data_IF_576538395709
#
_entry.id   IF_576538395709
#
_cell.length_a   1.000
_cell.length_b   1.000
_cell.length_c   1.000
_cell.angle_alpha   90.00
_cell.angle_beta   90.00
_cell.angle_gamma   90.00
#
_symmetry.space_group_name_H-M   'P 1'
#
loop_
_entity.id
_entity.type
_entity.pdbx_description
1 polymer ?
#
# COMPACT_ATOMS: atom_id res chain seq x y z
N UNK A 1 3.10 27.10 -17.02
CA UNK A 1 2.30 27.50 -18.42
C UNK A 1 0.71 27.19 -18.00
N UNK A 2 -0.23 28.40 -18.78
CA UNK A 2 -1.36 27.92 -18.27
C UNK A 2 -1.88 27.66 -20.41
N UNK A 3 -2.17 26.32 -20.43
CA UNK A 3 -2.92 25.84 -21.30
C UNK A 3 -4.24 24.51 -21.32
N UNK A 4 -5.29 24.84 -22.21
CA UNK A 4 -6.39 24.58 -22.09
C UNK A 4 -7.35 23.78 -23.20
N UNK A 5 -6.24 23.02 -23.84
CA UNK A 5 -6.47 22.25 -24.91
C UNK A 5 -5.02 20.60 -25.19
N UNK A 6 -5.70 19.80 -25.48
CA UNK A 6 -4.66 18.75 -26.18
C UNK A 6 -3.61 19.39 -26.80
N UNK A 7 -2.81 19.34 -26.40
CA UNK A 7 -1.17 19.77 -27.18
C UNK A 7 -0.56 18.40 -26.54
N UNK A 8 0.37 17.71 -27.38
CA UNK A 8 1.77 16.88 -27.12
C UNK A 8 2.62 18.14 -26.38
N UNK A 9 2.94 18.14 -25.23
CA UNK A 9 3.99 18.87 -24.75
C UNK A 9 5.15 17.93 -24.43
N UNK A 10 6.15 18.07 -24.99
CA UNK A 10 7.89 17.15 -24.88
C UNK A 10 8.69 18.48 -24.75
N UNK A 11 8.15 19.38 -23.67
CA UNK A 11 9.98 20.22 -23.04
C UNK A 11 10.28 19.82 -21.67
N UNK A 12 11.78 20.28 -21.83
CA UNK A 12 12.75 19.99 -21.24
C UNK A 12 13.00 21.48 -19.90
N UNK A 13 12.54 21.73 -19.16
CA UNK A 13 13.08 23.43 -18.65
C UNK A 13 13.04 22.98 -16.91
N UNK A 14 14.04 23.78 -16.08
CA UNK A 14 14.24 23.53 -14.98
C UNK A 14 12.69 24.31 -14.26
N UNK A 15 12.47 23.44 -13.18
CA UNK A 15 10.66 24.48 -12.18
C UNK A 15 10.06 24.37 -12.90
N UNK A 16 8.80 23.24 -13.27
CA UNK A 16 7.61 23.68 -14.14
C UNK A 16 6.43 23.28 -13.38
N UNK A 17 5.89 24.50 -13.73
CA UNK A 17 4.54 24.28 -12.98
C UNK A 17 3.08 23.69 -14.14
N UNK A 18 2.87 22.81 -14.22
CA UNK A 18 1.53 22.81 -15.44
C UNK A 18 -0.09 22.85 -15.02
N UNK A 19 -0.29 23.10 -15.89
CA UNK A 19 -1.79 23.17 -15.29
C UNK A 19 -3.20 23.31 -16.27
N UNK A 20 -3.90 21.80 -16.26
CA UNK A 20 -4.60 21.11 -17.45
C UNK A 20 -6.09 20.59 -16.79
N UNK A 21 -6.95 21.19 -17.66
CA UNK A 21 -8.52 21.14 -17.10
C UNK A 21 -9.08 19.99 -18.27
N UNK A 22 -7.95 19.58 -19.17
CA UNK A 22 -7.95 18.47 -20.34
C UNK A 22 -7.50 17.07 -20.08
N UNK A 23 -7.63 16.19 -21.03
CA UNK A 23 -6.95 14.49 -21.09
C UNK A 23 -6.33 14.61 -22.17
N UNK A 24 -4.55 15.71 -22.16
CA UNK A 24 -3.83 15.22 -22.79
C UNK A 24 -2.42 14.37 -22.03
N UNK A 25 -1.80 13.46 -22.54
CA UNK A 25 -0.91 12.59 -22.48
C UNK A 25 0.31 14.26 -22.82
N UNK A 26 1.34 13.81 -21.47
CA UNK A 26 2.08 15.24 -21.05
C UNK A 26 3.44 14.35 -20.84
N UNK A 27 4.69 14.53 -21.31
CA UNK A 27 5.99 13.84 -21.37
C UNK A 27 6.83 15.08 -20.76
N UNK A 28 7.45 15.22 -19.50
CA UNK A 28 8.13 16.36 -19.24
C UNK A 28 9.65 15.63 -18.14
N UNK A 29 10.52 16.48 -18.46
CA UNK A 29 12.10 16.20 -18.09
C UNK A 29 12.78 17.85 -17.11
N UNK A 30 12.75 17.39 -16.25
CA UNK A 30 13.37 18.51 -15.21
C UNK A 30 13.46 18.08 -13.84
N UNK A 31 14.70 19.27 -12.87
CA UNK A 31 14.94 18.89 -11.92
C UNK A 31 13.73 19.12 -10.97
N UNK A 32 12.36 19.36 -11.01
CA UNK A 32 11.68 19.93 -9.51
C UNK A 32 10.22 20.07 -10.55
N UNK A 33 9.31 18.96 -10.86
CA UNK A 33 8.05 18.87 -11.56
C UNK A 33 6.96 19.27 -10.08
N UNK A 34 5.70 20.65 -11.01
CA UNK A 34 4.89 20.22 -9.92
C UNK A 34 3.48 20.70 -10.97
N UNK A 35 2.63 19.38 -10.73
CA UNK A 35 1.50 19.54 -11.63
C UNK A 35 -0.09 19.35 -11.21
N UNK A 36 -0.54 20.14 -11.77
CA UNK A 36 -1.98 20.22 -10.98
C UNK A 36 -2.81 20.53 -12.47
N UNK A 37 -4.01 18.64 -12.13
CA UNK A 37 -5.24 18.68 -13.23
C UNK A 37 -6.72 18.04 -12.69
N UNK A 38 -7.87 18.73 -13.30
CA UNK A 38 -8.46 18.52 -12.90
C UNK A 38 -9.39 17.62 -13.86
N UNK A 39 -8.73 16.76 -14.83
CA UNK A 39 -9.52 15.96 -15.51
C UNK A 39 -9.00 14.63 -15.24
N UNK A 40 -8.90 13.45 -16.18
CA UNK A 40 -7.99 11.95 -15.88
C UNK A 40 -7.16 12.19 -17.14
N UNK A 41 -5.86 12.84 -17.33
CA UNK A 41 -4.65 12.60 -18.23
C UNK A 41 -3.71 12.07 -17.80
N UNK A 42 -3.11 11.64 -18.84
CA UNK A 42 -1.58 10.40 -18.73
C UNK A 42 0.08 11.24 -18.76
N UNK A 43 0.51 11.44 -17.44
CA UNK A 43 1.19 12.04 -17.16
C UNK A 43 2.66 11.11 -17.06
N UNK A 44 3.83 11.53 -17.86
CA UNK A 44 5.28 10.97 -17.70
C UNK A 44 6.09 12.34 -17.21
N UNK A 45 6.95 11.51 -15.91
CA UNK A 45 7.91 12.52 -15.34
C UNK A 45 9.34 11.97 -15.46
N UNK A 46 10.33 12.38 -15.48
CA UNK A 46 11.46 12.22 -15.25
C UNK A 46 12.25 13.37 -14.72
N UNK A 47 12.70 13.15 -13.15
CA UNK A 47 12.95 14.12 -12.59
C UNK A 47 13.41 13.58 -11.00
N UNK A 48 14.12 14.24 -9.94
CA UNK A 48 14.60 13.88 -8.82
C UNK A 48 13.50 14.11 -7.84
N UNK A 49 12.25 15.06 -8.69
CA UNK A 49 10.97 15.69 -7.57
C UNK A 49 9.95 15.66 -8.45
N UNK A 50 9.18 14.95 -7.66
CA UNK A 50 7.82 15.21 -8.91
C UNK A 50 6.58 15.18 -7.80
N UNK A 51 5.55 16.43 -8.09
CA UNK A 51 4.21 16.27 -7.39
C UNK A 51 3.72 16.55 -7.90
N UNK A 52 2.48 15.62 -7.68
CA UNK A 52 1.29 15.57 -8.89
C UNK A 52 -0.10 16.03 -7.82
N UNK A 53 -0.57 16.82 -8.14
CA UNK A 53 -1.91 16.84 -7.93
C UNK A 53 -3.39 17.08 -8.73
N UNK A 54 -4.21 15.84 -9.14
CA UNK A 54 -5.23 15.52 -9.54
C UNK A 54 -6.69 15.70 -8.60
N UNK A 55 -7.64 15.83 -9.04
CA UNK A 55 -8.82 15.67 -8.68
C UNK A 55 -9.83 14.54 -9.42
N UNK A 56 -9.65 13.91 -10.54
CA UNK A 56 -10.34 13.09 -11.38
C UNK A 56 -9.16 12.01 -11.99
N UNK A 57 -9.02 11.03 -11.20
CA UNK A 57 -8.28 9.76 -12.33
C UNK A 57 -7.14 10.17 -13.05
N UNK A 58 -6.22 10.66 -12.64
CA UNK A 58 -5.11 10.70 -13.11
C UNK A 58 -4.01 9.41 -12.69
N UNK A 59 -3.70 8.99 -14.79
CA UNK A 59 -2.84 8.02 -14.68
C UNK A 59 -1.23 8.89 -14.54
N UNK A 60 -0.60 8.65 -13.63
CA UNK A 60 1.09 9.52 -13.41
C UNK A 60 2.14 7.98 -13.33
N UNK A 61 2.87 8.55 -14.46
CA UNK A 61 4.30 7.35 -14.44
C UNK A 61 5.55 8.49 -13.89
N UNK A 62 6.09 8.41 -12.78
CA UNK A 62 7.12 8.81 -12.56
C UNK A 62 8.52 7.87 -12.65
N UNK A 63 9.51 8.67 -12.94
CA UNK A 63 11.11 7.76 -12.89
C UNK A 63 11.93 9.42 -11.80
N UNK A 64 11.44 8.96 -10.65
CA UNK A 64 12.08 10.32 -9.89
C UNK A 64 13.25 9.62 -8.74
N UNK A 65 13.87 10.68 -7.56
CA UNK A 65 14.28 10.50 -6.27
C UNK A 65 13.00 10.55 -5.31
N UNK A 66 12.04 12.12 -5.54
CA UNK A 66 11.04 11.45 -4.69
C UNK A 66 9.85 11.87 -5.37
N UNK A 67 8.92 11.09 -5.56
CA UNK A 67 7.23 11.64 -6.36
C UNK A 67 6.42 11.40 -5.18
N UNK A 68 5.42 12.46 -5.53
CA UNK A 68 4.15 12.48 -4.60
C UNK A 68 3.20 12.33 -5.19
N UNK A 69 2.41 11.61 -5.20
CA UNK A 69 0.66 11.47 -5.72
C UNK A 69 -0.50 12.08 -5.13
N UNK A 70 -1.48 12.94 -5.36
CA UNK A 70 -2.10 13.30 -4.40
C UNK A 70 -3.20 13.55 -5.29
N UNK A 71 -4.66 12.94 -5.07
CA UNK A 71 -5.82 12.31 -5.75
C UNK A 71 -7.15 12.56 -5.14
N UNK A 72 -8.07 13.18 -5.42
CA UNK A 72 -9.67 12.76 -4.88
C UNK A 72 -10.02 11.52 -5.08
N UNK A 73 -10.01 11.48 -6.95
CA UNK A 73 -11.11 10.04 -7.36
C UNK A 73 -9.71 9.34 -7.64
N UNK A 74 -9.85 7.92 -7.57
CA UNK A 74 -9.02 6.92 -8.26
C UNK A 74 -7.69 6.86 -9.12
N UNK A 75 -6.86 8.11 -8.14
CA UNK A 75 -5.38 8.09 -9.31
C UNK A 75 -4.60 6.98 -9.43
N UNK A 76 -4.24 6.86 -10.43
CA UNK A 76 -3.48 5.18 -10.99
C UNK A 76 -1.90 6.17 -10.80
N UNK A 77 -0.81 5.51 -10.16
CA UNK A 77 0.63 5.58 -9.99
C UNK A 77 0.88 4.95 -10.23
N UNK A 78 2.53 4.93 -11.18
CA UNK A 78 3.31 3.54 -11.40
C UNK A 78 4.97 4.76 -11.05
N UNK A 79 5.41 4.25 -10.10
CA UNK A 79 6.65 5.28 -9.68
C UNK A 79 7.71 4.61 -9.76
N UNK A 80 8.96 4.44 -10.20
CA UNK A 80 10.31 4.07 -10.21
C UNK A 80 11.40 5.38 -9.35
N UNK A 81 11.55 5.31 -7.99
CA UNK A 81 12.42 6.03 -7.08
C UNK A 81 12.87 5.35 -6.07
N UNK A 82 13.55 6.08 -5.11
CA UNK A 82 13.50 5.92 -3.75
C UNK A 82 12.89 6.31 -2.25
N UNK A 83 11.66 7.08 -3.34
CA UNK A 83 10.74 7.57 -1.98
C UNK A 83 9.65 8.12 -2.98
N UNK A 84 8.36 7.07 -2.66
CA UNK A 84 7.19 7.74 -3.10
C UNK A 84 6.26 7.38 -2.93
N UNK A 85 5.78 8.41 -2.60
CA UNK A 85 3.72 8.72 -2.25
C UNK A 85 2.36 8.74 -2.63
N UNK A 86 1.32 8.68 -1.78
CA UNK A 86 0.71 8.41 -3.30
C UNK A 86 -0.80 8.33 -1.91
N UNK A 87 -1.63 9.67 -1.78
CA UNK A 87 -2.72 9.95 -0.96
C UNK A 87 -3.77 9.90 -2.26
N UNK A 88 -4.62 8.85 -1.71
CA UNK A 88 -6.08 9.01 -2.76
C UNK A 88 -7.09 9.75 -1.57
N UNK A 89 -8.44 9.51 -2.49
CA UNK A 89 -9.78 9.37 -1.37
C UNK A 89 -10.74 8.01 -2.02
N UNK A 90 -10.48 7.77 -2.94
CA UNK A 90 -11.43 6.68 -3.61
C UNK A 90 -10.57 6.32 -4.53
N UNK A 91 -10.39 4.32 -4.23
CA UNK A 91 -9.63 3.93 -4.71
C UNK A 91 -8.54 3.86 -5.69
N UNK A 92 -7.10 4.16 -4.50
CA UNK A 92 -6.29 4.64 -5.65
C UNK A 92 -5.28 3.47 -6.02
N UNK A 93 -4.98 3.28 -6.98
CA UNK A 93 -4.04 2.11 -7.42
C UNK A 93 -2.18 2.69 -7.72
N UNK A 94 -1.62 2.23 -6.90
CA UNK A 94 -0.35 2.28 -6.58
C UNK A 94 0.53 1.33 -7.07
N UNK A 95 1.23 1.10 -8.05
CA UNK A 95 2.58 0.70 -8.17
C UNK A 95 3.64 1.26 -8.07
N UNK A 96 4.95 0.63 -7.63
CA UNK A 96 6.30 1.37 -6.87
C UNK A 96 7.02 0.49 -6.86
N UNK A 97 8.08 0.96 -7.15
CA UNK A 97 9.83 0.34 -7.04
C UNK A 97 10.64 0.92 -6.55
N UNK A 98 10.95 0.98 -5.22
CA UNK A 98 11.71 1.56 -4.12
C UNK A 98 11.62 1.54 -3.04
N UNK A 99 13.17 1.91 -2.33
CA UNK A 99 13.40 1.58 -0.76
C UNK A 99 12.31 1.91 -0.26
N UNK A 100 11.38 3.22 -0.12
CA UNK A 100 10.76 3.45 0.50
C UNK A 100 9.43 3.90 0.21
N UNK A 101 8.34 3.18 0.32
CA UNK A 101 6.98 3.50 -0.65
C UNK A 101 5.74 3.46 0.50
N UNK A 102 5.17 4.69 0.43
CA UNK A 102 3.80 5.06 1.31
C UNK A 102 2.81 5.38 0.49
N UNK A 103 1.46 4.24 0.92
CA UNK A 103 0.23 4.97 0.03
C UNK A 103 -0.49 4.87 0.92
N UNK A 104 -1.84 5.87 0.83
CA UNK A 104 -2.63 6.35 2.10
C UNK A 104 -4.23 6.64 0.92
N UNK A 105 -4.70 5.37 1.23
CA UNK A 105 -6.16 5.99 0.77
C UNK A 105 -7.62 5.83 1.83
N UNK A 106 -8.67 6.55 1.90
CA UNK A 106 -10.08 6.09 2.13
C UNK A 106 -10.85 4.73 1.79
N UNK A 107 -10.75 5.03 0.81
CA UNK A 107 -11.53 3.73 0.07
C UNK A 107 -10.79 2.94 -1.12
N UNK A 108 -10.72 1.66 -0.32
CA UNK A 108 -10.39 0.54 -1.34
C UNK A 108 -8.86 0.42 -1.94
N UNK A 109 -7.96 1.37 -1.33
CA UNK A 109 -6.71 1.62 -1.90
C UNK A 109 -5.85 0.19 -2.43
N UNK A 110 -5.50 0.02 -3.26
CA UNK A 110 -4.73 -1.33 -3.96
C UNK A 110 -3.35 -0.54 -4.11
N UNK A 111 -2.19 -1.51 -3.41
CA UNK A 111 -0.78 -1.08 -3.52
C UNK A 111 0.20 -2.11 -4.11
N UNK A 112 0.63 -2.68 -4.72
CA UNK A 112 2.02 -3.27 -5.65
C UNK A 112 3.07 -2.48 -4.91
N UNK A 113 4.05 -3.16 -3.86
CA UNK A 113 5.61 -2.44 -4.14
C UNK A 113 6.78 -3.71 -4.00
N UNK A 114 7.88 -2.93 -3.93
CA UNK A 114 8.53 -3.93 -4.36
C UNK A 114 9.96 -3.02 -3.69
N UNK A 115 10.23 -2.76 -2.22
CA UNK A 115 10.84 -2.15 -1.61
C UNK A 115 11.12 -2.76 -0.25
N UNK A 116 12.74 -2.23 0.31
CA UNK A 116 13.08 -2.52 1.75
C UNK A 116 11.78 -2.19 2.50
N UNK A 117 11.17 -0.82 2.59
CA UNK A 117 10.22 -0.29 3.47
C UNK A 117 8.75 0.21 2.69
N UNK A 118 7.58 -0.67 3.07
CA UNK A 118 6.64 -0.45 2.46
C UNK A 118 5.68 -0.72 3.79
N UNK A 119 4.78 0.98 2.88
CA UNK A 119 3.75 0.89 4.27
C UNK A 119 2.69 1.08 3.50
N UNK A 120 1.06 1.05 3.77
CA UNK A 120 -0.38 0.86 3.13
C UNK A 120 -1.24 1.59 4.26
N UNK A 121 -1.82 2.58 4.76
CA UNK A 121 -3.10 2.77 5.11
C UNK A 121 -4.00 3.20 4.60
N UNK A 122 -5.13 2.35 4.71
CA UNK A 122 -6.74 2.22 4.55
C UNK A 122 -7.74 2.22 5.17
N UNK A 123 -8.55 2.98 5.09
CA UNK A 123 -10.09 2.68 5.44
C UNK A 123 -10.51 1.49 5.33
N UNK A 124 -11.31 1.77 3.90
CA UNK A 124 -11.81 0.89 3.46
C UNK A 124 -11.48 -0.40 3.06
N UNK A 125 -10.95 -1.85 2.81
CA UNK A 125 -10.71 -3.06 1.75
C UNK A 125 -9.43 -2.59 1.55
N UNK A 126 -8.58 -1.94 2.17
CA UNK A 126 -7.15 -1.98 1.25
C UNK A 126 -6.20 -3.07 0.99
N UNK A 127 -6.00 -3.59 -0.13
CA UNK A 127 -5.05 -4.60 -0.90
C UNK A 127 -3.57 -3.96 -0.78
N UNK A 128 -3.19 -5.09 0.02
CA UNK A 128 -1.50 -4.75 0.28
C UNK A 128 -0.71 -5.88 -0.54
N UNK A 129 0.02 -5.74 -2.00
CA UNK A 129 0.96 -7.34 -2.31
C UNK A 129 2.39 -6.05 -2.36
N UNK A 130 3.43 -6.65 -1.50
CA UNK A 130 4.52 -6.42 -1.16
C UNK A 130 5.24 -7.24 -1.45
N UNK A 131 6.97 -6.98 -1.71
CA UNK A 131 8.22 -7.71 -1.98
C UNK A 131 9.41 -7.33 -0.76
N UNK A 132 9.45 -7.53 -0.05
CA UNK A 132 10.65 -6.20 0.65
C UNK A 132 10.52 -6.98 2.37
N UNK A 133 11.51 -6.59 2.90
CA UNK A 133 11.93 -6.85 3.78
C UNK A 133 11.25 -6.03 4.94
N UNK A 134 10.78 -4.88 5.35
CA UNK A 134 9.70 -4.58 6.27
C UNK A 134 8.56 -3.95 5.49
N UNK A 135 7.08 -4.22 5.60
CA UNK A 135 5.87 -4.17 5.43
C UNK A 135 4.85 -3.87 6.29
N UNK A 136 4.45 -3.10 6.28
CA UNK A 136 3.42 -2.34 7.01
C UNK A 136 2.19 -2.16 6.30
N UNK A 137 0.75 -2.52 6.97
CA UNK A 137 -0.31 -2.41 6.53
C UNK A 137 -1.58 -2.25 7.60
N UNK A 138 -2.05 -1.38 7.43
CA UNK A 138 -3.07 -0.65 8.70
C UNK A 138 -4.63 -0.46 7.63
N UNK A 139 -5.64 -1.35 7.99
CA UNK A 139 -6.61 -0.97 7.58
C UNK A 139 -7.77 -1.18 8.44
N UNK A 140 -8.79 -0.61 7.89
CA UNK A 140 -9.97 -0.57 9.24
C UNK A 140 -11.17 -1.40 9.06
N UNK A 141 -11.61 -2.03 7.49
CA UNK A 141 -12.01 -2.90 7.11
C UNK A 141 -12.07 -3.73 6.08
N UNK A 142 -11.77 -5.04 6.77
CA UNK A 142 -11.10 -6.45 5.58
C UNK A 142 -9.80 -5.73 4.91
N UNK A 143 -8.82 -5.45 5.42
CA UNK A 143 -7.65 -5.67 4.76
C UNK A 143 -6.83 -6.64 4.48
N UNK A 144 -6.92 -6.70 3.21
CA UNK A 144 -5.61 -8.08 2.61
C UNK A 144 -4.60 -7.58 2.58
N UNK A 145 -3.52 -8.66 2.69
CA UNK A 145 -2.31 -8.87 2.71
C UNK A 145 -1.65 -9.64 2.11
N UNK A 146 -0.78 -9.30 1.25
CA UNK A 146 0.12 -10.48 0.55
C UNK A 146 1.51 -10.19 0.54
N UNK A 147 2.16 -10.68 1.39
CA UNK A 147 3.92 -10.37 1.01
C UNK A 147 5.42 -11.13 1.23
N UNK A 148 6.24 -10.59 1.19
CA UNK A 148 7.10 -11.70 0.94
C UNK A 148 8.10 -10.95 1.41
N UNK A 149 8.68 -10.84 2.96
CA UNK A 149 9.36 -10.36 3.47
C UNK A 149 10.20 -10.90 4.94
N UNK A 150 11.23 -9.82 5.52
CA UNK A 150 11.90 -10.07 6.81
C UNK A 150 10.54 -9.93 8.28
N UNK A 151 10.11 -9.10 7.95
CA UNK A 151 9.35 -8.40 9.03
C UNK A 151 7.95 -7.70 8.24
N UNK A 152 6.66 -8.70 8.41
CA UNK A 152 5.46 -7.93 8.20
C UNK A 152 4.51 -7.69 8.90
N UNK A 153 3.99 -6.90 9.11
CA UNK A 153 2.99 -6.33 9.82
C UNK A 153 1.57 -5.97 9.95
N UNK A 154 0.77 -6.25 9.73
CA UNK A 154 -0.95 -6.51 9.57
C UNK A 154 -1.64 -6.08 10.83
N UNK A 155 -2.73 -4.70 10.73
CA UNK A 155 -3.73 -3.88 11.61
C UNK A 155 -4.72 -3.69 11.36
N UNK A 156 -5.99 -4.40 11.56
CA UNK A 156 -7.35 -4.53 11.12
C UNK A 156 -8.00 -3.99 11.96
N UNK A 157 -9.04 -3.80 11.70
CA UNK A 157 -10.63 -3.86 12.71
C UNK A 157 -11.25 -5.45 12.09
N UNK A 158 -11.44 -5.49 11.00
CA UNK A 158 -12.82 -6.39 10.49
C UNK A 158 -12.13 -6.78 9.82
N UNK A 159 -11.90 -8.55 9.70
CA UNK A 159 -12.01 -9.55 9.21
C UNK A 159 -10.75 -9.34 8.17
N UNK A 160 -9.43 -8.93 9.24
CA UNK A 160 -8.13 -9.31 8.33
C UNK A 160 -8.02 -10.13 7.49
N UNK A 161 -7.37 -10.27 6.24
CA UNK A 161 -6.33 -11.22 5.53
C UNK A 161 -5.19 -11.22 5.69
N UNK A 162 -4.41 -12.03 5.63
CA UNK A 162 -2.63 -12.09 5.79
C UNK A 162 -2.27 -13.50 5.38
N UNK A 163 -1.57 -12.97 4.15
CA UNK A 163 -0.82 -14.43 3.63
C UNK A 163 0.71 -13.87 3.35
N UNK A 164 1.63 -14.53 4.19
CA UNK A 164 2.68 -14.01 4.35
C UNK A 164 3.78 -15.25 4.23
N UNK A 165 5.42 -14.51 3.87
CA UNK A 165 5.92 -15.67 3.55
C UNK A 165 7.80 -14.68 4.25
N UNK A 166 7.78 -14.98 5.55
CA UNK A 166 9.10 -14.42 6.01
C UNK A 166 9.35 -14.62 7.49
N UNK A 167 10.60 -14.78 8.02
CA UNK A 167 10.74 -14.74 9.61
C UNK A 167 10.06 -14.10 10.63
N UNK A 168 9.26 -13.47 10.82
CA UNK A 168 8.74 -12.56 11.59
C UNK A 168 7.42 -11.99 10.84
N UNK A 169 6.09 -12.50 10.92
CA UNK A 169 4.55 -12.26 10.79
C UNK A 169 4.17 -11.72 12.13
N UNK A 170 3.49 -10.15 11.85
CA UNK A 170 2.38 -9.89 13.16
C UNK A 170 1.21 -9.66 12.56
N UNK A 171 -0.32 -10.12 12.62
CA UNK A 171 -1.76 -9.76 12.62
C UNK A 171 -2.40 -9.83 13.66
N UNK A 172 -3.04 -8.65 13.34
CA UNK A 172 -3.42 -8.02 14.77
C UNK A 172 -5.04 -7.32 14.38
N UNK A 173 -6.07 -8.23 14.33
CA UNK A 173 -7.53 -8.04 13.84
C UNK A 173 -8.60 -8.28 15.33
N UNK A 174 -9.75 -7.54 15.41
CA UNK A 174 -10.81 -7.73 16.04
C UNK A 174 -11.76 -8.66 15.78
N UNK A 175 -12.13 -8.65 14.64
CA UNK A 175 -13.10 -9.91 13.95
C UNK A 175 -12.80 -10.99 13.08
N UNK A 176 -12.95 -11.95 13.13
CA UNK A 176 -12.16 -13.54 12.23
C UNK A 176 -10.95 -12.88 11.34
N UNK A 177 -9.78 -12.60 11.74
CA UNK A 177 -8.99 -12.51 10.93
C UNK A 177 -8.49 -13.86 10.65
N UNK A 178 -8.14 -14.22 9.28
CA UNK A 178 -7.37 -15.31 8.67
C UNK A 178 -5.97 -15.13 8.34
N UNK A 179 -5.25 -16.18 8.87
CA UNK A 179 -3.64 -15.68 9.02
C UNK A 179 -3.34 -17.11 8.36
N UNK A 180 -2.53 -16.67 7.24
CA UNK A 180 -1.87 -17.90 6.61
C UNK A 180 -0.17 -17.30 6.13
N UNK A 181 0.59 -18.16 7.11
CA UNK A 181 2.15 -17.74 6.72
C UNK A 181 3.04 -18.92 7.08
N UNK A 182 3.85 -18.74 6.62
CA UNK A 182 4.98 -19.38 6.24
C UNK A 182 7.10 -19.03 7.06
N UNK A 183 6.97 -19.16 8.20
CA UNK A 183 7.77 -18.48 8.90
C UNK A 183 8.30 -19.10 10.44
N UNK A 184 9.82 -18.93 11.09
CA UNK A 184 9.93 -19.08 11.98
C UNK A 184 8.93 -18.40 13.25
N UNK A 185 8.52 -17.59 13.62
CA UNK A 185 8.07 -16.48 14.43
C UNK A 185 6.93 -15.80 13.76
N UNK A 186 5.50 -16.58 14.34
CA UNK A 186 4.25 -16.06 13.29
C UNK A 186 3.20 -15.86 14.48
N UNK A 187 2.95 -14.57 14.95
CA UNK A 187 2.31 -13.57 15.74
C UNK A 187 0.67 -13.22 15.43
N UNK A 188 -0.65 -14.03 15.96
CA UNK A 188 -1.99 -13.67 15.45
C UNK A 188 -2.52 -13.31 16.80
N UNK A 189 -3.00 -12.14 17.12
CA UNK A 189 -3.78 -11.68 17.68
C UNK A 189 -4.99 -10.89 17.51
N UNK A 190 -6.25 -11.60 17.95
CA UNK A 190 -7.62 -11.37 17.66
C UNK A 190 -8.58 -11.20 18.87
N UNK A 191 -10.01 -10.55 18.60
CA UNK A 191 -11.05 -11.00 19.42
C UNK A 191 -11.59 -12.19 19.58
N UNK A 192 -12.28 -12.30 17.94
CA UNK A 192 -13.44 -13.34 17.61
C UNK A 192 -12.61 -14.26 16.57
N UNK A 193 -13.46 -15.20 17.12
CA UNK A 193 -12.90 -16.42 16.04
C UNK A 193 -11.80 -16.53 14.92
N UNK A 194 -10.29 -16.26 15.48
CA UNK A 194 -9.03 -16.52 13.96
C UNK A 194 -9.11 -17.23 13.15
N UNK A 195 -8.94 -17.92 12.01
CA UNK A 195 -8.50 -18.90 11.26
C UNK A 195 -6.92 -18.81 10.91
N UNK A 196 -6.35 -19.91 11.65
CA UNK A 196 -5.02 -20.10 11.31
C UNK A 196 -3.89 -20.85 10.57
N UNK A 197 -3.03 -20.83 10.26
CA UNK A 197 -2.43 -21.79 8.85
C UNK A 197 -1.24 -21.26 9.05
N UNK A 198 -0.25 -21.72 9.94
CA UNK A 198 1.29 -21.26 10.09
C UNK A 198 1.66 -22.17 9.49
N UNK A 199 3.29 -22.61 9.15
CA UNK A 199 4.02 -23.71 9.24
C UNK A 199 5.23 -23.37 9.61
N UNK A 200 5.83 -22.77 11.40
CA UNK A 200 7.23 -22.45 12.07
C UNK A 200 7.25 -22.73 12.88
N UNK A 201 8.31 -23.02 13.95
CA UNK A 201 8.59 -23.42 14.96
C UNK A 201 8.40 -22.91 16.40
N UNK A 202 8.09 -21.41 15.98
CA UNK A 202 7.03 -20.30 16.96
C UNK A 202 5.93 -19.91 16.76
N UNK A 203 5.47 -20.35 17.23
CA UNK A 203 3.79 -19.58 16.73
C UNK A 203 2.98 -19.10 17.88
N UNK A 204 2.65 -18.17 18.09
CA UNK A 204 1.70 -17.12 19.45
C UNK A 204 0.38 -16.91 18.85
N UNK A 205 -0.52 -17.41 19.63
CA UNK A 205 -1.97 -17.32 19.10
C UNK A 205 -2.79 -16.21 20.20
N UNK A 206 -3.15 -14.95 20.07
CA UNK A 206 -4.29 -15.03 21.14
C UNK A 206 -5.87 -14.51 20.55
N UNK A 207 -6.49 -15.18 21.58
CA UNK A 207 -8.19 -15.06 21.09
C UNK A 207 -9.06 -14.43 22.14
N UNK A 208 -10.25 -14.15 22.42
CA UNK A 208 -10.71 -14.10 23.27
C UNK A 208 -11.85 -15.09 22.96
N UNK A 209 -12.31 -15.63 22.16
CA UNK A 209 -13.38 -16.47 21.63
C UNK A 209 -12.61 -17.80 21.00
N UNK A 210 -12.98 -19.45 20.92
CA UNK A 210 -12.10 -20.10 20.52
C UNK A 210 -12.05 -20.39 19.51
N UNK A 211 -11.30 -20.82 18.94
CA UNK A 211 -10.34 -21.28 17.11
C UNK A 211 -10.38 -22.43 16.28
N UNK A 212 -10.16 -22.31 15.15
CA UNK A 212 -10.08 -23.08 14.14
C UNK A 212 -8.56 -23.06 13.88
N UNK A 213 -7.70 -24.57 14.20
CA UNK A 213 -6.14 -24.38 13.80
C UNK A 213 -5.90 -25.27 13.74
N UNK A 214 -5.15 -24.90 12.29
CA UNK A 214 -4.55 -26.06 11.45
C UNK A 214 -3.11 -25.91 11.36
N UNK A 215 -2.43 -26.03 11.79
CA UNK A 215 -0.57 -26.04 11.48
C UNK A 215 -0.40 -27.37 12.04
N UNK A 216 0.79 -27.82 11.59
CA UNK A 216 1.83 -28.85 11.25
C UNK A 216 3.06 -28.42 11.93
N UNK A 217 3.70 -29.01 13.09
CA UNK A 217 5.22 -28.96 13.65
C UNK A 217 5.05 -27.60 14.26
N UNK A 218 4.90 -27.41 15.39
CA UNK A 218 5.66 -27.67 16.58
C UNK A 218 5.45 -26.65 17.68
N UNK A 219 5.55 -25.95 18.93
CA UNK A 219 5.05 -25.84 20.44
C UNK A 219 4.22 -24.56 20.37
N UNK A 220 3.16 -24.60 19.92
CA UNK A 220 1.86 -23.44 19.79
C UNK A 220 1.78 -23.16 20.98
N UNK A 221 1.92 -22.15 21.36
CA UNK A 221 1.10 -21.39 22.68
C UNK A 221 -0.21 -20.54 22.40
N UNK A 222 -1.39 -21.42 23.02
CA UNK A 222 -2.84 -20.96 23.26
C UNK A 222 -3.41 -20.11 24.39
N UNK A 223 -3.19 -18.81 24.35
CA UNK A 223 -3.59 -18.07 25.16
C UNK A 223 -5.52 -17.23 25.16
N UNK A 224 -6.53 -17.56 25.63
CA UNK A 224 -7.35 -17.11 25.70
C UNK A 224 -7.86 -16.38 27.47
N UNK A 225 -8.29 -14.85 26.88
CA UNK A 225 -8.53 -13.63 27.77
C UNK A 225 -10.58 -14.69 28.18
N UNK A 226 -10.29 -14.25 29.48
CA UNK A 226 -11.67 -14.54 29.97
C UNK A 226 -12.17 -12.68 30.16
N UNK A 227 -13.47 -12.71 29.70
CA UNK A 227 -14.01 -11.39 29.65
C UNK A 227 -14.58 -11.39 31.23
N UNK A 228 -14.08 -10.05 31.96
CA UNK A 228 -14.74 -9.27 33.47
C UNK A 228 -15.87 -9.15 33.23
#
# INVERSE_FOLDING_TARGET
>A
MRSTSALDFTECRPNEEMKGTSAPEFTSYGPSEEMRGTSAPEFTSYGPNEEFRGINAPEFTGYGQNEEMKGISAPEFAGYGPNEEMRGTSAPEFTSYGPNEEMRGTSAPEFTGYGPNEEMKGISAPEFTSYGPNEEMRGTSAPEFTGYGQNEEMKGISAPEFAGYGPNEEMRGTSAPEFTSYGPNEEMKGISAPEFTGYGPNEEMRSAIPLDFTGCYSRSSLFFYAPS
#
